data_IF_871324614890
#
_entry.id   IF_871324614890
#
_cell.length_a   1.000
_cell.length_b   1.000
_cell.length_c   1.000
_cell.angle_alpha   90.00
_cell.angle_beta   90.00
_cell.angle_gamma   90.00
#
_symmetry.space_group_name_H-M   'P 1'
#
loop_
_entity.id
_entity.type
_entity.pdbx_description
1 polymer ?
#
# COMPACT_ATOMS: atom_id res chain seq x y z
N UNK A 1 -28.92 6.28 2.99
CA UNK A 1 -27.82 6.67 3.19
C UNK A 1 -26.76 5.91 2.07
N UNK A 2 -26.38 6.55 1.51
CA UNK A 2 -25.49 6.53 0.02
C UNK A 2 -25.03 4.80 0.07
N UNK A 3 -24.48 4.70 0.95
CA UNK A 3 -23.61 2.91 0.95
C UNK A 3 -24.81 2.07 0.55
N UNK A 4 -26.07 2.19 1.44
CA UNK A 4 -27.56 1.29 1.25
C UNK A 4 -27.89 1.03 0.02
N UNK A 5 -28.27 2.64 -0.71
CA UNK A 5 -28.63 2.30 -2.07
C UNK A 5 -27.36 1.59 -3.34
N UNK A 6 -25.99 1.63 -3.18
CA UNK A 6 -25.00 1.19 -3.97
C UNK A 6 -24.56 -0.60 -3.72
N UNK A 7 -25.41 -1.10 -2.54
CA UNK A 7 -25.52 -2.01 -1.87
C UNK A 7 -26.91 -3.06 -2.59
N UNK A 8 -27.39 -1.94 -2.93
CA UNK A 8 -28.98 -2.60 -2.88
C UNK A 8 -28.74 -2.30 -4.94
N UNK A 9 -28.43 -1.47 -5.65
CA UNK A 9 -28.26 -1.44 -6.95
C UNK A 9 -27.47 -2.44 -7.28
N UNK A 10 -26.00 -3.30 -6.97
CA UNK A 10 -25.34 -4.15 -7.15
C UNK A 10 -26.20 -5.49 -6.93
N UNK A 11 -27.08 -5.62 -5.69
CA UNK A 11 -27.36 -6.45 -5.31
C UNK A 11 -26.98 -6.84 -4.07
N UNK A 12 -27.79 -7.33 -2.66
CA UNK A 12 -27.03 -8.07 -1.84
C UNK A 12 -26.47 -8.96 -1.67
N UNK A 13 -27.29 -10.28 -2.30
CA UNK A 13 -26.26 -11.42 -2.33
C UNK A 13 -25.46 -11.41 -3.52
N UNK A 14 -25.13 -10.70 -4.43
CA UNK A 14 -24.05 -10.42 -5.72
C UNK A 14 -22.60 -9.47 -4.94
N UNK A 15 -22.84 -8.70 -3.79
CA UNK A 15 -22.53 -7.58 -3.01
C UNK A 15 -21.40 -8.60 -2.46
N UNK A 16 -22.33 -9.14 -1.02
CA UNK A 16 -21.50 -10.42 -0.44
C UNK A 16 -20.97 -11.65 -0.96
N UNK A 17 -21.17 -12.03 -2.20
CA UNK A 17 -20.47 -12.90 -3.16
C UNK A 17 -19.13 -12.28 -3.16
N UNK A 18 -19.18 -10.78 -3.85
CA UNK A 18 -18.10 -9.96 -4.22
C UNK A 18 -16.59 -9.46 -2.88
N UNK A 19 -17.42 -9.66 -2.10
CA UNK A 19 -16.83 -9.25 -0.42
C UNK A 19 -16.04 -10.22 -0.43
N UNK A 20 -16.61 -11.96 -0.26
CA UNK A 20 -15.97 -13.07 0.13
C UNK A 20 -14.77 -13.22 -1.13
N UNK A 21 -15.23 -13.27 -2.15
CA UNK A 21 -14.46 -13.36 -4.00
C UNK A 21 -13.07 -12.07 -3.19
N UNK A 22 -13.13 -11.18 -2.67
CA UNK A 22 -12.34 -10.18 -2.51
C UNK A 22 -11.50 -10.85 -1.46
N UNK A 23 -11.82 -11.31 -0.34
CA UNK A 23 -11.09 -11.32 1.15
C UNK A 23 -10.42 -12.96 0.38
N UNK A 24 -10.99 -13.43 -0.30
CA UNK A 24 -10.07 -14.71 -0.85
C UNK A 24 -8.44 -14.50 -1.50
N UNK A 25 -8.93 -13.37 -2.36
CA UNK A 25 -7.82 -12.83 -3.29
C UNK A 25 -6.68 -12.06 -2.74
N UNK A 26 -7.40 -11.09 -1.80
CA UNK A 26 -6.88 -10.13 -1.63
C UNK A 26 -5.28 -10.30 -0.94
N UNK A 27 -4.86 -11.03 -0.14
CA UNK A 27 -3.42 -11.39 -0.02
C UNK A 27 -2.82 -11.62 -1.20
N UNK A 28 -2.97 -11.65 -2.21
CA UNK A 28 -2.12 -12.34 -3.44
C UNK A 28 -2.57 -10.48 -4.09
N UNK A 29 -2.98 -9.74 -3.81
CA UNK A 29 -3.08 -8.16 -4.47
C UNK A 29 -1.98 -7.94 -4.85
N UNK A 30 -1.21 -7.48 -6.16
CA UNK A 30 0.38 -7.52 -6.24
C UNK A 30 1.22 -8.53 -6.87
N UNK A 31 0.87 -9.54 -6.75
CA UNK A 31 1.23 -10.31 -7.22
C UNK A 31 1.03 -11.18 -8.40
N UNK A 32 2.48 -11.59 -8.91
CA UNK A 32 2.51 -12.11 -10.55
C UNK A 32 1.02 -12.99 -10.84
N UNK A 33 0.91 -13.05 -11.99
CA UNK A 33 -0.93 -13.61 -12.09
C UNK A 33 -0.68 -14.81 -11.82
N UNK A 34 0.15 -15.61 -11.83
CA UNK A 34 0.19 -17.25 -11.44
C UNK A 34 -0.15 -17.79 -10.00
N UNK A 35 -0.25 -16.51 -9.15
CA UNK A 35 -0.80 -16.40 -8.01
C UNK A 35 -1.97 -16.03 -7.47
N UNK A 36 -3.01 -15.91 -8.26
CA UNK A 36 -3.86 -15.62 -8.36
C UNK A 36 -5.40 -16.22 -8.59
N UNK A 37 -5.83 -16.70 -7.90
CA UNK A 37 -7.45 -16.96 -7.93
C UNK A 37 -8.29 -15.89 -8.20
N UNK A 38 -8.79 -16.60 -9.89
CA UNK A 38 -9.54 -15.71 -10.65
C UNK A 38 -10.68 -15.29 -10.15
N UNK A 39 -11.15 -13.85 -10.13
CA UNK A 39 -12.82 -13.42 -9.75
C UNK A 39 -13.59 -14.39 -10.01
N UNK A 40 -14.80 -14.46 -9.99
CA UNK A 40 -15.65 -15.05 -10.80
C UNK A 40 -16.36 -14.37 -11.51
N UNK A 41 -16.49 -14.46 -13.20
CA UNK A 41 -17.06 -13.69 -14.14
C UNK A 41 -17.94 -12.60 -13.84
N UNK A 42 -19.38 -13.68 -13.04
CA UNK A 42 -20.34 -12.53 -12.82
C UNK A 42 -19.82 -11.06 -11.31
N UNK A 43 -19.06 -11.41 -10.59
CA UNK A 43 -18.55 -10.90 -9.79
C UNK A 43 -17.37 -9.38 -10.05
N UNK A 44 -16.86 -9.55 -11.49
CA UNK A 44 -15.45 -8.77 -11.42
C UNK A 44 -15.86 -7.31 -11.48
N UNK A 45 -16.64 -7.14 -11.91
CA UNK A 45 -17.33 -5.89 -12.26
C UNK A 45 -18.20 -5.02 -10.72
N UNK A 46 -18.44 -5.53 -9.54
CA UNK A 46 -18.81 -5.06 -8.88
C UNK A 46 -18.16 -4.15 -7.62
N UNK A 47 -16.41 -4.27 -7.66
CA UNK A 47 -15.75 -3.64 -7.32
C UNK A 47 -15.76 -2.10 -8.17
N UNK A 48 -15.85 -1.82 -9.70
CA UNK A 48 -16.04 -1.06 -10.28
C UNK A 48 -17.55 -0.07 -10.35
N UNK A 49 -18.66 -1.41 -10.46
CA UNK A 49 -19.68 -0.69 -9.61
C UNK A 49 -20.07 -0.19 -8.41
N UNK A 50 -19.72 -0.24 -7.70
CA UNK A 50 -19.28 0.34 -6.43
C UNK A 50 -18.13 1.54 -6.00
N UNK A 51 -17.34 1.84 -7.06
CA UNK A 51 -16.66 2.79 -7.22
C UNK A 51 -17.61 3.94 -8.00
N UNK A 52 -18.49 4.35 -8.90
CA UNK A 52 -19.21 4.88 -8.91
C UNK A 52 -19.94 5.73 -7.89
N UNK A 53 -19.96 5.41 -6.57
CA UNK A 53 -20.02 5.74 -5.63
C UNK A 53 -19.03 7.97 -5.56
N UNK A 54 -18.16 7.60 -6.19
CA UNK A 54 -17.30 8.47 -6.41
C UNK A 54 -17.90 9.78 -7.42
N UNK A 55 -18.50 9.42 -8.46
CA UNK A 55 -19.22 9.90 -9.54
C UNK A 55 -20.55 10.51 -8.79
N UNK A 56 -21.18 10.44 -7.90
CA UNK A 56 -22.61 10.53 -8.03
C UNK A 56 -22.96 11.47 -7.20
N UNK A 57 -24.22 12.16 -8.26
CA UNK A 57 -24.35 13.93 -8.22
C UNK A 57 -25.16 14.05 -6.91
N UNK A 58 -24.45 15.14 -6.62
CA UNK A 58 -25.19 15.89 -5.16
C UNK A 58 -24.45 15.16 -3.91
N UNK A 59 -23.86 14.12 -3.93
CA UNK A 59 -23.44 13.30 -2.60
C UNK A 59 -22.98 13.70 -2.33
N UNK A 60 -22.23 15.12 -0.72
CA UNK A 60 -21.05 15.56 -0.57
C UNK A 60 -19.75 14.45 -0.64
N UNK A 61 -18.05 15.03 -0.59
CA UNK A 61 -17.34 14.12 -0.88
C UNK A 61 -17.19 13.60 0.70
N UNK A 62 -17.67 14.31 1.45
CA UNK A 62 -17.19 12.98 2.91
C UNK A 62 -18.50 12.35 2.57
N UNK A 63 -18.82 12.25 2.63
CA UNK A 63 -20.11 11.03 2.05
C UNK A 63 -19.69 9.88 1.44
N UNK A 64 -19.03 10.47 0.64
CA UNK A 64 -18.61 9.59 -1.14
C UNK A 64 -17.67 8.96 -0.43
N UNK A 65 -16.09 9.40 0.84
CA UNK A 65 -15.54 8.91 1.29
C UNK A 65 -15.44 7.74 2.19
N UNK A 66 -16.82 8.34 3.21
CA UNK A 66 -17.04 7.48 3.77
C UNK A 66 -18.00 5.84 3.72
N UNK A 67 -18.22 6.03 2.63
CA UNK A 67 -18.99 4.76 1.61
C UNK A 67 -17.85 4.47 1.01
N UNK A 68 -16.58 4.76 0.66
CA UNK A 68 -15.29 4.13 -0.07
C UNK A 68 -14.60 3.53 0.61
N UNK A 69 -14.14 3.85 1.74
CA UNK A 69 -13.56 3.52 2.95
C UNK A 69 -14.35 2.38 3.91
N UNK A 70 -15.73 2.06 3.90
CA UNK A 70 -16.24 0.95 4.09
C UNK A 70 -16.20 -0.17 2.97
N UNK A 71 -16.68 0.45 2.03
CA UNK A 71 -16.53 -1.03 0.91
C UNK A 71 -14.85 -1.51 0.69
N UNK A 72 -13.90 -0.65 1.30
CA UNK A 72 -12.45 -1.13 0.84
C UNK A 72 -12.36 -2.09 1.84
N UNK A 73 -13.12 -1.53 3.44
CA UNK A 73 -12.96 -2.56 4.37
C UNK A 73 -13.64 -3.76 4.65
N UNK A 74 -15.36 -3.84 3.72
CA UNK A 74 -15.73 -5.08 3.39
C UNK A 74 -15.01 -5.63 2.21
N UNK A 75 -14.90 -5.02 1.58
CA UNK A 75 -14.28 -5.80 0.11
C UNK A 75 -13.06 -5.37 -0.29
N UNK A 76 -12.02 -5.87 0.76
CA UNK A 76 -10.51 -5.50 0.20
C UNK A 76 -10.11 -5.89 -1.55
N UNK A 77 -9.89 -4.86 -2.33
CA UNK A 77 -9.46 -5.36 -3.51
C UNK A 77 -9.07 -3.91 -4.11
N UNK A 78 -8.03 -4.21 -5.11
CA UNK A 78 -7.32 -2.68 -5.71
C UNK A 78 -8.45 -2.03 -6.28
N UNK A 79 -9.65 -2.30 -7.12
CA UNK A 79 -10.51 -1.32 -7.76
C UNK A 79 -11.07 -0.70 -6.84
N UNK A 80 -11.35 -0.51 -5.56
CA UNK A 80 -11.52 -0.06 -4.58
C UNK A 80 -10.96 1.07 -4.24
N UNK A 81 -9.19 1.35 -4.24
CA UNK A 81 -8.58 2.48 -4.29
C UNK A 81 -8.00 2.93 -4.91
N UNK A 82 -8.43 2.04 -6.30
CA UNK A 82 -7.54 2.65 -7.70
C UNK A 82 -8.71 4.29 -8.09
N UNK A 83 -10.20 4.28 -7.56
CA UNK A 83 -10.21 5.14 -7.75
C UNK A 83 -10.64 6.42 -7.06
N UNK A 84 -10.39 5.68 -5.71
CA UNK A 84 -10.48 7.12 -4.70
C UNK A 84 -8.49 7.22 -4.76
N UNK A 85 -8.04 7.17 -5.49
CA UNK A 85 -6.89 7.71 -5.76
C UNK A 85 -6.65 8.65 -6.80
N UNK A 86 -7.89 8.62 -7.68
CA UNK A 86 -8.22 9.64 -9.00
C UNK A 86 -8.85 10.99 -8.25
N UNK A 87 -9.48 10.68 -7.39
CA UNK A 87 -9.69 12.23 -6.08
C UNK A 87 -9.07 12.63 -5.55
N UNK A 88 -8.15 11.79 -4.97
CA UNK A 88 -7.17 12.41 -3.96
C UNK A 88 -6.80 13.65 -3.92
N UNK A 89 -6.97 14.64 -4.97
CA UNK A 89 -6.08 15.87 -5.50
C UNK A 89 -7.07 16.87 -5.09
N UNK A 90 -7.97 16.14 -4.70
CA UNK A 90 -9.30 16.85 -4.59
C UNK A 90 -9.85 17.05 -3.37
N UNK A 91 -9.43 16.28 -2.59
CA UNK A 91 -9.60 16.20 -1.08
C UNK A 91 -8.98 17.29 -0.19
N UNK A 92 -9.78 18.11 1.07
CA UNK A 92 -8.94 18.92 1.96
C UNK A 92 -8.26 18.09 2.18
N UNK A 93 -7.51 18.56 3.45
CA UNK A 93 -6.26 18.01 4.28
C UNK A 93 -6.85 17.56 5.17
N UNK A 94 -8.31 17.67 5.68
CA UNK A 94 -9.32 16.90 6.77
C UNK A 94 -9.61 15.38 5.93
N UNK A 95 -9.60 15.27 4.93
CA UNK A 95 -10.10 14.46 3.68
C UNK A 95 -9.13 13.13 3.79
N UNK A 96 -7.88 13.70 3.52
CA UNK A 96 -6.46 13.22 3.30
C UNK A 96 -5.88 12.37 4.33
N UNK A 97 -6.17 13.13 5.62
CA UNK A 97 -6.37 12.93 6.39
C UNK A 97 -6.56 11.70 7.20
N UNK A 98 -8.31 11.51 6.97
CA UNK A 98 -8.89 10.41 6.75
C UNK A 98 -8.51 8.87 5.89
N UNK A 99 -7.90 8.97 4.68
CA UNK A 99 -7.69 7.92 4.28
C UNK A 99 -6.20 7.66 4.52
N UNK A 100 -5.58 8.85 5.43
CA UNK A 100 -4.01 8.25 6.00
C UNK A 100 -4.72 6.80 6.86
N UNK A 101 -5.24 7.59 7.94
CA UNK A 101 -5.94 6.96 9.05
C UNK A 101 -6.10 5.54 8.78
N UNK A 102 -7.03 5.54 8.01
CA UNK A 102 -7.40 4.49 7.38
C UNK A 102 -6.35 3.55 6.65
N UNK A 103 -5.51 4.06 6.34
CA UNK A 103 -4.45 3.02 5.41
C UNK A 103 -3.75 2.88 6.89
N UNK A 104 -3.54 3.28 7.81
CA UNK A 104 -2.35 3.33 8.68
C UNK A 104 -3.11 1.86 9.54
N UNK A 105 -4.03 2.41 10.08
CA UNK A 105 -5.29 1.19 10.66
C UNK A 105 -4.96 -0.19 9.76
N UNK A 106 -5.25 -0.38 8.31
CA UNK A 106 -5.06 -1.18 8.03
C UNK A 106 -3.82 -1.82 7.66
N UNK A 107 -2.89 -1.54 7.71
CA UNK A 107 -1.29 -1.71 7.68
C UNK A 107 -0.72 -2.60 9.04
N UNK A 108 -1.80 -1.44 10.29
CA UNK A 108 -1.44 -1.74 11.75
C UNK A 108 -1.90 -3.24 12.00
N UNK A 109 -3.43 -3.48 11.08
CA UNK A 109 -4.48 -4.58 11.46
C UNK A 109 -3.84 -6.12 11.40
N UNK A 110 -4.64 -6.77 11.93
CA UNK A 110 -4.51 -8.52 11.65
C UNK A 110 -5.13 -8.69 10.41
N UNK A 111 -5.97 -7.83 9.54
CA UNK A 111 -6.46 -8.35 8.20
C UNK A 111 -5.17 -8.82 7.26
N UNK A 112 -4.46 -8.96 7.28
CA UNK A 112 -3.76 -9.83 5.93
C UNK A 112 -3.56 -9.37 4.73
N UNK A 113 -5.72 -9.48 4.36
CA UNK A 113 -6.01 -9.12 2.95
C UNK A 113 -6.12 -7.58 2.68
N UNK A 114 -6.72 -7.03 3.46
CA UNK A 114 -6.89 -5.75 3.34
C UNK A 114 -5.66 -4.68 3.65
N UNK A 115 -4.55 -5.32 4.75
CA UNK A 115 -3.64 -5.10 4.39
C UNK A 115 -2.82 -5.17 3.14
N UNK A 116 -2.64 -6.15 2.28
CA UNK A 116 -1.77 -5.84 1.17
C UNK A 116 -2.50 -4.87 0.04
N UNK A 117 -4.09 -5.21 -0.11
CA UNK A 117 -4.58 -4.33 -0.50
C UNK A 117 -3.89 -2.71 -0.95
N UNK A 118 -3.70 -2.04 1.10
CA UNK A 118 -3.50 -0.95 0.56
C UNK A 118 -1.78 -1.23 0.39
N UNK A 119 -1.16 -2.02 1.07
CA UNK A 119 0.34 -2.18 0.53
C UNK A 119 0.28 -1.78 -0.94
N UNK A 120 -0.41 -2.38 -1.60
CA UNK A 120 -0.30 -2.66 -2.98
C UNK A 120 -0.82 -1.09 -3.43
N UNK A 121 -2.26 -0.46 -2.89
CA UNK A 121 -2.34 0.99 -3.30
C UNK A 121 -1.19 1.80 -2.98
N UNK A 122 -0.68 1.80 -2.03
CA UNK A 122 0.51 2.76 -1.50
C UNK A 122 1.74 2.60 -2.60
N UNK A 123 2.27 1.14 -2.45
CA UNK A 123 2.74 1.43 -4.09
C UNK A 123 2.86 2.00 -4.99
N UNK A 124 1.87 1.52 -6.30
CA UNK A 124 1.19 1.74 -7.67
C UNK A 124 0.57 3.39 -7.85
N UNK A 125 -0.27 3.65 -6.18
CA UNK A 125 -0.76 5.01 -6.48
C UNK A 125 -0.21 5.91 -5.97
N UNK A 126 0.70 6.13 -4.48
CA UNK A 126 0.75 6.99 -3.96
C UNK A 126 2.85 7.22 -4.35
N UNK A 127 3.56 5.98 -3.97
CA UNK A 127 4.73 6.39 -3.70
C UNK A 127 5.45 6.24 -5.41
N UNK A 128 4.50 5.80 -6.15
CA UNK A 128 5.05 6.37 -7.75
C UNK A 128 4.46 7.63 -8.46
N UNK A 129 3.35 8.39 -7.33
CA UNK A 129 2.97 9.72 -8.05
C UNK A 129 3.56 10.44 -7.33
N UNK A 130 4.76 11.15 -7.87
CA UNK A 130 6.38 12.84 -7.03
C UNK A 130 5.30 13.57 -6.72
N UNK A 131 3.54 13.43 -6.90
CA UNK A 131 3.36 14.94 -5.99
C UNK A 131 3.01 14.21 -4.91
N UNK A 132 2.52 13.08 -4.12
CA UNK A 132 2.11 12.22 -3.24
C UNK A 132 2.94 11.61 -2.20
N UNK A 133 4.15 11.37 -3.15
CA UNK A 133 4.97 10.25 -2.60
C UNK A 133 5.54 10.28 -1.47
N UNK A 134 6.34 11.58 -1.23
CA UNK A 134 6.61 12.34 0.31
C UNK A 134 5.77 12.12 1.34
N UNK A 135 4.94 12.44 1.32
CA UNK A 135 3.36 13.00 1.91
C UNK A 135 3.13 11.35 2.22
N UNK A 136 2.73 10.55 1.59
CA UNK A 136 1.93 9.17 2.27
C UNK A 136 3.45 8.33 2.50
N UNK A 137 4.50 8.47 2.28
CA UNK A 137 5.57 7.73 3.11
C UNK A 137 5.65 8.64 4.46
N UNK A 138 5.79 9.67 4.66
CA UNK A 138 5.73 10.35 5.88
C UNK A 138 4.35 10.24 6.76
N UNK A 139 3.09 10.05 6.03
CA UNK A 139 1.94 9.76 6.86
C UNK A 139 1.95 8.23 7.13
N UNK A 140 2.59 6.74 6.37
CA UNK A 140 2.87 5.99 7.08
C UNK A 140 3.98 5.77 8.01
N UNK A 141 5.02 6.45 8.13
CA UNK A 141 6.09 6.54 8.93
C UNK A 141 5.69 7.46 10.15
N UNK A 142 4.89 7.81 10.39
CA UNK A 142 4.81 8.73 11.82
C UNK A 142 4.77 7.67 13.08
N UNK A 143 5.70 8.79 13.82
CA UNK A 143 5.64 8.09 15.14
C UNK A 143 4.36 7.49 16.14
N UNK A 144 4.27 6.34 16.56
CA UNK A 144 3.46 6.10 17.85
C UNK A 144 2.31 5.50 16.44
N UNK A 145 0.85 5.38 17.06
CA UNK A 145 0.08 4.66 17.03
C UNK A 145 -0.13 3.14 16.84
N UNK A 146 -1.17 2.45 16.80
CA UNK A 146 -1.37 0.84 17.08
C UNK A 146 0.10 0.24 16.49
N UNK A 147 0.05 -0.91 16.74
CA UNK A 147 0.98 -1.96 15.94
C UNK A 147 1.79 -1.19 15.05
N UNK A 148 2.90 -0.05 15.62
CA UNK A 148 3.70 0.92 14.37
C UNK A 148 4.71 -0.59 13.97
N UNK A 149 5.22 -1.39 14.56
CA UNK A 149 6.07 -2.01 14.17
C UNK A 149 5.62 -2.96 12.93
N UNK A 150 4.80 -3.20 12.86
CA UNK A 150 3.90 -4.24 11.75
C UNK A 150 3.34 -3.48 10.46
N UNK A 151 3.19 -1.98 10.67
CA UNK A 151 2.87 -1.36 10.12
C UNK A 151 4.45 -0.76 9.31
N UNK A 152 5.46 0.00 9.74
CA UNK A 152 6.89 -0.11 9.54
C UNK A 152 7.07 -1.40 8.52
N UNK A 153 7.40 -2.31 8.60
CA UNK A 153 7.92 -3.39 7.57
C UNK A 153 6.62 -3.44 6.90
N UNK A 154 5.29 -3.20 6.46
CA UNK A 154 4.56 -3.79 5.50
C UNK A 154 4.99 -2.44 4.52
N UNK A 155 5.16 -1.15 5.26
CA UNK A 155 5.24 0.11 4.31
C UNK A 155 6.88 -0.25 3.90
N UNK A 156 7.70 -0.72 4.57
CA UNK A 156 9.11 -0.97 3.46
C UNK A 156 9.27 -1.70 2.63
N UNK A 157 7.82 -3.18 2.68
CA UNK A 157 8.21 -3.72 2.06
C UNK A 157 8.07 -3.54 0.36
N UNK A 158 7.15 -2.57 0.66
CA UNK A 158 6.53 -1.37 -0.90
C UNK A 158 7.21 -0.14 -1.19
N UNK A 159 8.01 0.40 0.00
CA UNK A 159 8.62 1.27 -0.60
C UNK A 159 9.58 1.80 -1.26
N UNK A 160 9.83 0.72 -2.50
CA UNK A 160 10.47 1.04 -3.41
C UNK A 160 10.70 2.32 -4.26
N UNK A 161 9.78 2.83 -4.41
CA UNK A 161 8.82 4.08 -5.22
C UNK A 161 9.11 4.97 -4.56
N UNK A 162 8.94 4.99 -2.83
CA UNK A 162 9.35 6.02 -2.37
C UNK A 162 10.57 7.20 -2.46
N UNK A 163 10.87 8.06 -2.18
CA UNK A 163 12.01 9.60 -2.07
C UNK A 163 12.83 9.05 -1.00
N UNK A 164 14.03 8.42 -1.66
CA UNK A 164 15.10 8.20 -0.87
C UNK A 164 15.65 8.75 0.55
N UNK A 165 15.63 9.93 0.59
CA UNK A 165 15.99 10.74 1.74
C UNK A 165 14.96 10.64 3.26
N UNK A 166 13.53 10.39 2.83
CA UNK A 166 12.77 9.48 3.75
C UNK A 166 12.92 8.61 4.03
N UNK A 167 13.27 7.69 3.42
CA UNK A 167 13.18 6.20 3.86
C UNK A 167 14.72 6.32 4.41
N UNK A 168 15.88 7.34 3.85
CA UNK A 168 17.31 6.60 4.68
C UNK A 168 17.45 7.43 6.22
N UNK A 169 16.35 8.42 6.09
CA UNK A 169 15.89 8.76 7.71
C UNK A 169 15.62 7.38 8.71
N UNK A 170 14.85 6.79 8.22
CA UNK A 170 13.91 5.83 8.72
C UNK A 170 15.08 4.83 9.15
N UNK A 171 15.81 4.28 7.85
CA UNK A 171 16.59 3.82 8.21
C UNK A 171 17.60 3.82 9.01
N UNK A 172 18.19 4.83 9.27
CA UNK A 172 19.02 5.47 10.63
C UNK A 172 18.48 5.17 11.50
N UNK A 173 17.14 5.32 11.91
CA UNK A 173 16.73 4.99 13.09
C UNK A 173 16.49 3.66 13.32
N UNK A 174 16.32 2.90 12.55
CA UNK A 174 15.74 1.36 12.40
C UNK A 174 17.10 0.26 12.88
N UNK A 175 18.10 0.59 11.68
CA UNK A 175 19.69 -0.09 11.75
C UNK A 175 20.57 -0.48 13.00
N UNK A 176 19.90 0.33 13.92
CA UNK A 176 20.64 -0.11 15.44
C UNK A 176 19.93 -1.79 16.07
N UNK A 177 18.58 -2.13 15.92
CA UNK A 177 18.06 -2.93 15.90
C UNK A 177 18.13 -4.20 14.94
N UNK A 178 19.07 -5.35 14.99
CA UNK A 178 18.87 -6.19 14.05
C UNK A 178 17.47 -7.01 13.90
N UNK A 179 16.12 -6.65 14.08
CA UNK A 179 15.37 -7.15 13.52
C UNK A 179 14.70 -6.49 12.49
N UNK A 180 15.08 -5.28 12.17
CA UNK A 180 14.82 -4.41 11.14
C UNK A 180 15.56 -4.60 9.74
N UNK A 181 17.08 -5.51 9.87
CA UNK A 181 17.88 -5.59 8.72
C UNK A 181 17.16 -6.46 7.54
N UNK A 182 16.52 -7.28 7.65
CA UNK A 182 15.59 -7.83 6.37
C UNK A 182 14.38 -7.21 5.96
N UNK A 183 13.61 -6.29 7.01
CA UNK A 183 12.65 -5.08 6.16
C UNK A 183 13.43 -4.18 5.20
N UNK A 184 14.70 -3.64 5.91
CA UNK A 184 15.73 -2.69 5.26
C UNK A 184 15.80 -3.07 4.07
N UNK A 185 16.47 -4.62 4.28
CA UNK A 185 17.37 -4.89 2.52
C UNK A 185 16.01 -5.13 1.84
N UNK A 186 15.01 -5.52 2.03
CA UNK A 186 13.98 -5.67 1.01
C UNK A 186 13.57 -3.98 0.57
N UNK A 187 13.45 -3.17 1.63
CA UNK A 187 13.37 -1.95 1.06
C UNK A 187 14.18 -1.41 0.04
N UNK A 188 15.50 -1.31 0.26
CA UNK A 188 16.86 -0.96 -0.59
C UNK A 188 16.98 -2.05 -1.50
N UNK A 189 16.58 -2.86 -1.91
CA UNK A 189 16.40 -3.39 -3.13
C UNK A 189 15.59 -3.54 -3.68
N UNK A 190 14.35 -2.91 -3.23
CA UNK A 190 12.98 -2.31 -4.09
C UNK A 190 13.78 -1.09 -4.56
N UNK A 191 13.91 -0.64 -3.93
CA UNK A 191 14.94 0.95 -4.30
C UNK A 191 15.91 0.78 -5.67
N UNK A 192 16.47 -0.25 -5.68
CA UNK A 192 17.12 -0.69 -6.58
C UNK A 192 16.91 -1.33 -7.90
N UNK A 193 15.94 -1.93 -7.76
CA UNK A 193 15.46 -3.24 -8.65
C UNK A 193 13.96 -3.29 -9.18
N UNK A 194 12.92 -1.90 -8.63
CA UNK A 194 11.48 -1.06 -9.04
C UNK A 194 11.92 -0.60 -10.16
N UNK A 195 10.71 -0.79 -11.02
CA UNK A 195 10.74 0.43 -12.39
C UNK A 195 10.75 1.77 -12.06
N UNK A 196 10.66 2.06 -11.07
CA UNK A 196 10.04 3.74 -10.11
C UNK A 196 11.01 3.53 -8.74
N UNK A 197 12.19 2.61 -8.77
CA UNK A 197 12.61 2.49 -7.65
C UNK A 197 13.44 3.71 -7.25
N UNK A 198 14.04 4.37 -6.18
CA UNK A 198 14.58 5.20 -6.17
C UNK A 198 15.48 5.15 -4.44
N UNK A 199 16.75 4.68 -5.33
CA UNK A 199 18.06 4.95 -4.77
C UNK A 199 19.19 5.24 -4.63
N UNK A 200 19.20 6.19 -3.30
CA UNK A 200 20.68 7.27 -3.59
C UNK A 200 22.02 6.71 -3.73
N UNK A 201 22.85 7.24 -3.67
CA UNK A 201 24.75 7.44 -3.68
C UNK A 201 24.89 6.73 -2.79
N UNK A 202 24.28 6.31 -1.24
CA UNK A 202 24.78 6.00 -0.46
C UNK A 202 24.13 4.34 0.07
N UNK A 203 23.20 4.26 -0.74
CA UNK A 203 22.60 2.84 -0.55
C UNK A 203 23.84 1.50 -0.24
N UNK A 204 24.61 1.50 -0.97
CA UNK A 204 25.71 0.83 -0.17
C UNK A 204 26.64 0.69 0.70
N UNK A 205 26.38 1.86 1.76
CA UNK A 205 26.65 2.05 2.67
C UNK A 205 25.11 1.27 3.84
N UNK A 206 24.38 1.53 3.89
CA UNK A 206 23.43 0.82 4.61
C UNK A 206 23.90 -0.36 4.44
N UNK A 207 23.77 -0.53 3.04
CA UNK A 207 23.58 -2.52 2.78
C UNK A 207 25.35 -2.99 3.47
N UNK A 208 26.03 -2.08 3.83
CA UNK A 208 27.50 -2.83 4.41
C UNK A 208 27.07 -2.76 6.23
N UNK A 209 25.73 -1.95 6.57
CA UNK A 209 25.93 -1.90 8.04
C UNK A 209 24.47 -2.89 8.58
N UNK A 210 24.38 -3.61 7.76
CA UNK A 210 23.28 -5.03 7.82
C UNK A 210 24.13 -6.00 8.03
N UNK A 211 23.44 -6.47 9.06
CA UNK A 211 23.54 -7.89 9.83
C UNK A 211 22.19 -9.23 8.86
N UNK A 212 22.76 -9.64 8.28
CA UNK A 212 21.10 -10.42 7.74
C UNK A 212 21.84 -11.90 7.27
N UNK A 213 20.96 -12.89 7.53
CA UNK A 213 21.39 -14.53 8.02
C UNK A 213 21.96 -15.07 6.43
N UNK A 214 22.96 -15.87 6.49
CA UNK A 214 23.62 -15.76 5.23
C UNK A 214 23.04 -16.73 4.21
N UNK A 215 21.61 -16.59 4.75
CA UNK A 215 20.86 -17.53 3.51
C UNK A 215 20.72 -16.36 2.64
N UNK A 216 20.58 -14.72 2.92
CA UNK A 216 20.90 -13.69 2.36
C UNK A 216 21.48 -13.05 1.81
N UNK A 217 22.92 -13.86 1.69
CA UNK A 217 24.01 -13.14 1.06
C UNK A 217 24.32 -13.33 -0.21
N UNK A 218 23.74 -13.94 -0.79
CA UNK A 218 23.58 -13.39 -2.52
C UNK A 218 22.75 -12.25 -2.62
N UNK A 219 21.73 -11.89 -2.06
CA UNK A 219 20.87 -10.76 -2.53
C UNK A 219 21.72 -9.83 -2.04
N UNK A 220 22.26 -9.41 -0.63
CA UNK A 220 23.12 -8.42 -0.24
C UNK A 220 24.27 -8.17 -1.17
N UNK A 221 24.88 -8.80 -1.75
CA UNK A 221 25.98 -8.63 -2.95
C UNK A 221 25.27 -8.40 -4.24
N UNK A 222 24.61 -8.74 -4.77
CA UNK A 222 23.73 -8.59 -6.00
C UNK A 222 23.14 -6.75 -5.45
N UNK A 223 22.65 -6.82 -4.07
CA UNK A 223 22.28 -5.24 -4.23
C UNK A 223 23.44 -4.24 -4.19
N UNK A 224 24.48 -4.80 -3.75
CA UNK A 224 26.07 -3.98 -3.22
C UNK A 224 26.61 -3.42 -5.13
N UNK A 225 26.57 -4.85 -5.37
CA UNK A 225 27.03 -4.32 -6.83
C UNK A 225 25.97 -3.39 -8.10
N UNK A 226 24.12 -3.60 -7.95
CA UNK A 226 23.87 -2.44 -8.35
C UNK A 226 23.88 -0.94 -7.68
N UNK A 227 24.56 -1.26 -6.46
CA UNK A 227 24.40 0.81 -5.27
C UNK A 227 25.43 1.14 -6.46
N UNK A 228 26.77 0.31 -6.19
CA UNK A 228 28.30 0.49 -6.93
C UNK A 228 27.78 1.86 -8.30
N UNK A 229 26.69 1.48 -8.87
CA UNK A 229 26.75 1.88 -10.20
C UNK A 229 25.68 3.19 -10.45
N UNK A 230 24.78 3.36 -8.75
CA UNK A 230 24.72 4.63 -8.88
C UNK A 230 25.76 5.49 -9.41
N UNK A 231 26.91 5.83 -8.57
CA UNK A 231 28.00 6.47 -8.37
C UNK A 231 28.86 7.19 -9.27
#
# INVERSE_FOLDING_TARGET
MLYERFVERVGRVRYRQACEAARATAASTGKGADLREPWPDDLEDVPHELADVWSEPGAPLDTRLDTALRFLAEMPCYANTMIMTGWFHDMTATQTARVWDAYRAALAGPDEGLAAVVAYSLWVDYFEDGRTSEDAFAAMTVAGGTDRDRRIARVLSVAGPAPWGPKRRLFDELIADQRWHADILEAVKGSLFDAYGQAGTDAGDILRRLDVPAASAADVERARDAAARIR
#
